data_IF_018907007648
#
_entry.id   IF_018907007648
#
_cell.length_a   1.000
_cell.length_b   1.000
_cell.length_c   1.000
_cell.angle_alpha   90.00
_cell.angle_beta   90.00
_cell.angle_gamma   90.00
#
_symmetry.space_group_name_H-M   'P 1'
#
loop_
_entity.id
_entity.type
_entity.pdbx_description
1 polymer ?
#
# COMPACT_ATOMS: atom_id res chain seq x y z
N UNK A 1 1.55 24.28 -40.13
CA UNK A 1 2.69 24.50 -38.54
C UNK A 1 1.45 24.22 -37.67
N UNK A 2 0.07 24.91 -38.00
CA UNK A 2 -1.13 24.51 -36.65
C UNK A 2 -1.29 22.96 -36.48
N UNK A 3 -0.86 22.18 -37.87
CA UNK A 3 -0.96 20.82 -37.57
C UNK A 3 -0.20 20.03 -36.51
N UNK A 4 1.18 20.06 -36.87
CA UNK A 4 2.05 19.72 -35.87
C UNK A 4 2.23 19.74 -34.23
N UNK A 5 1.45 21.00 -33.55
CA UNK A 5 1.64 21.32 -33.14
C UNK A 5 -0.01 21.23 -31.65
N UNK A 6 -0.83 20.41 -32.97
CA UNK A 6 -2.04 19.46 -32.37
C UNK A 6 -1.45 18.33 -31.72
N UNK A 7 -1.07 17.66 -33.00
CA UNK A 7 -0.22 16.14 -32.42
C UNK A 7 0.44 16.30 -31.42
N UNK A 8 1.64 16.92 -31.22
CA UNK A 8 1.95 17.20 -29.75
C UNK A 8 1.23 17.36 -28.74
N UNK A 9 0.49 18.13 -28.82
CA UNK A 9 -0.26 18.36 -27.63
C UNK A 9 -1.21 17.08 -26.83
N UNK A 10 -1.40 16.54 -27.93
CA UNK A 10 -2.07 15.17 -27.89
C UNK A 10 -1.10 14.32 -27.52
N UNK A 11 0.02 13.58 -28.09
CA UNK A 11 0.86 12.91 -27.73
C UNK A 11 1.17 13.15 -25.98
N UNK A 12 1.79 14.24 -25.73
CA UNK A 12 1.85 15.13 -24.35
C UNK A 12 0.81 14.82 -23.62
N UNK A 13 -0.88 14.46 -24.02
CA UNK A 13 -1.79 14.71 -22.86
C UNK A 13 -1.52 12.99 -22.59
N UNK A 14 -1.98 12.34 -23.54
CA UNK A 14 -1.44 11.04 -23.97
C UNK A 14 -0.28 10.20 -22.79
N UNK A 15 1.05 10.58 -22.90
CA UNK A 15 1.92 10.30 -21.91
C UNK A 15 1.92 10.65 -20.48
N UNK A 16 1.58 12.20 -20.12
CA UNK A 16 1.05 12.41 -18.74
C UNK A 16 -0.11 11.30 -18.22
N UNK A 17 -1.05 11.16 -19.08
CA UNK A 17 -2.29 10.68 -18.73
C UNK A 17 -2.34 9.04 -18.30
N UNK A 18 -0.73 8.19 -19.13
CA UNK A 18 -0.67 6.95 -19.04
C UNK A 18 0.80 7.04 -17.62
N UNK A 19 1.54 8.10 -17.04
CA UNK A 19 2.52 8.30 -16.34
C UNK A 19 1.11 8.46 -14.79
N UNK A 20 0.04 8.69 -15.06
CA UNK A 20 -0.62 9.29 -13.89
C UNK A 20 -0.97 7.70 -13.40
N UNK A 21 -1.41 7.23 -14.60
CA UNK A 21 -1.97 6.22 -14.06
C UNK A 21 -1.03 5.00 -13.67
N UNK A 22 0.12 5.37 -14.08
CA UNK A 22 0.89 4.09 -13.43
C UNK A 22 1.45 4.56 -11.92
N UNK A 23 1.18 5.70 -11.66
CA UNK A 23 1.89 6.49 -10.21
C UNK A 23 1.01 5.66 -9.70
N UNK A 24 -0.35 5.62 -9.92
CA UNK A 24 -1.49 5.37 -8.56
C UNK A 24 -1.43 3.21 -8.25
N UNK A 25 -0.74 2.74 -9.32
CA UNK A 25 0.24 1.41 -8.99
C UNK A 25 1.31 1.16 -7.99
N UNK A 26 1.90 2.32 -8.02
CA UNK A 26 3.09 2.39 -7.15
C UNK A 26 3.04 2.71 -5.95
N UNK A 27 1.62 3.64 -5.27
CA UNK A 27 1.43 3.53 -3.91
C UNK A 27 0.76 2.55 -3.09
N UNK A 28 0.38 2.13 -3.41
CA UNK A 28 -0.56 1.11 -2.81
C UNK A 28 0.06 -0.49 -2.37
N UNK A 29 1.21 -0.34 -1.91
CA UNK A 29 1.74 -1.61 -1.03
C UNK A 29 2.07 -1.47 -0.05
N UNK A 30 1.44 -1.28 0.79
CA UNK A 30 1.06 -1.73 2.08
C UNK A 30 0.73 -3.01 2.33
N UNK A 31 1.70 -4.10 2.85
CA UNK A 31 1.58 -4.96 2.45
C UNK A 31 1.69 -6.17 3.99
N UNK A 32 0.99 -6.79 4.01
CA UNK A 32 0.70 -7.31 5.36
C UNK A 32 2.31 -8.01 5.08
N UNK A 33 2.48 -7.87 6.68
CA UNK A 33 4.35 -8.27 6.92
C UNK A 33 4.09 -9.35 8.72
N UNK A 34 2.98 -9.28 8.75
CA UNK A 34 3.23 -10.52 10.28
C UNK A 34 1.61 -11.17 10.11
N UNK A 35 1.75 -12.49 10.58
CA UNK A 35 0.46 -12.81 10.66
C UNK A 35 -0.07 -13.94 9.96
N UNK A 36 -0.59 -14.37 9.21
CA UNK A 36 -0.95 -15.24 8.55
C UNK A 36 -0.72 -14.48 7.14
N UNK A 37 -1.67 -13.19 7.14
CA UNK A 37 -1.06 -12.72 5.98
C UNK A 37 0.33 -12.38 5.05
N UNK A 38 0.78 -11.94 6.48
CA UNK A 38 2.46 -12.00 6.48
C UNK A 38 3.47 -13.03 6.03
N UNK A 39 2.65 -14.23 5.91
CA UNK A 39 3.90 -15.50 5.99
C UNK A 39 4.23 -16.25 7.31
N UNK A 40 3.05 -15.70 8.70
CA UNK A 40 3.59 -16.00 9.28
C UNK A 40 4.82 -15.00 10.36
N UNK A 41 5.17 -13.89 9.52
CA UNK A 41 5.96 -13.33 10.21
C UNK A 41 5.02 -12.52 11.48
N UNK A 42 6.59 -11.70 12.43
CA UNK A 42 6.03 -11.45 13.85
C UNK A 42 6.61 -9.75 13.36
N UNK A 43 5.77 -9.01 14.69
CA UNK A 43 6.09 -7.98 14.84
C UNK A 43 7.27 -7.48 15.66
N UNK A 44 8.16 -6.66 15.37
CA UNK A 44 9.40 -6.08 16.01
C UNK A 44 8.69 -5.28 16.61
N UNK A 45 9.74 -4.78 17.95
CA UNK A 45 9.66 -3.86 19.20
C UNK A 45 8.20 -4.17 19.75
N UNK A 46 7.79 -5.59 20.30
CA UNK A 46 6.67 -5.51 21.09
C UNK A 46 5.14 -5.08 20.50
N UNK A 47 5.36 -5.12 19.11
CA UNK A 47 4.41 -4.83 18.50
C UNK A 47 3.47 -6.06 18.45
N UNK A 48 1.61 -5.43 18.63
CA UNK A 48 0.74 -6.25 17.93
C UNK A 48 0.61 -6.20 16.69
N UNK A 49 0.74 -7.73 16.24
CA UNK A 49 -0.12 -8.36 14.88
C UNK A 49 -1.53 -7.76 14.80
N UNK A 50 -2.09 -6.79 14.18
CA UNK A 50 -3.56 -6.68 13.61
C UNK A 50 -4.75 -8.07 13.17
N UNK A 51 -5.36 -8.03 13.18
CA UNK A 51 -6.42 -9.23 12.34
C UNK A 51 -5.96 -9.35 10.62
N UNK A 52 -5.41 -8.12 10.20
CA UNK A 52 -4.85 -7.73 8.76
C UNK A 52 -3.75 -8.24 8.98
N UNK A 53 -2.78 -8.76 9.32
CA UNK A 53 -1.65 -9.03 9.13
C UNK A 53 -0.75 -7.86 9.09
N UNK A 54 -0.79 -6.62 10.10
CA UNK A 54 0.02 -5.44 9.93
C UNK A 54 0.24 -5.05 11.60
N UNK A 55 1.63 -4.58 11.34
CA UNK A 55 2.18 -4.50 13.28
C UNK A 55 1.53 -2.88 13.73
N UNK A 56 1.31 -3.09 14.83
CA UNK A 56 1.15 -1.66 14.96
C UNK A 56 0.85 -1.90 16.64
N UNK A 57 -0.01 -0.73 17.56
CA UNK A 57 -0.35 -0.51 18.68
C UNK A 57 -1.57 -0.15 19.37
N UNK A 58 -2.64 -0.45 19.91
CA UNK A 58 -3.49 0.09 20.55
C UNK A 58 -4.50 -0.91 19.87
N UNK A 59 -5.55 -0.46 19.85
CA UNK A 59 -7.56 -1.54 19.58
C UNK A 59 -7.58 -2.07 18.60
N UNK A 60 -6.77 -1.44 17.78
CA UNK A 60 -6.92 -1.98 15.76
C UNK A 60 -6.18 -2.74 15.74
N UNK A 61 -4.80 -2.72 16.95
CA UNK A 61 -3.64 -4.05 16.27
C UNK A 61 -3.98 -4.92 17.55
N UNK A 62 -3.77 -4.55 18.27
CA UNK A 62 -3.64 -5.50 19.68
C UNK A 62 -5.03 -6.01 20.22
N UNK A 63 -6.14 -5.62 20.00
CA UNK A 63 -7.76 -5.84 20.59
C UNK A 63 -8.27 -6.85 19.55
N UNK A 64 -9.68 -6.93 19.30
CA UNK A 64 -10.33 -8.41 18.79
C UNK A 64 -9.37 -8.52 17.55
N UNK A 65 -9.07 -10.32 17.18
CA UNK A 65 -8.49 -10.63 16.22
C UNK A 65 -6.94 -10.46 16.17
N UNK A 66 -6.09 -9.71 17.46
CA UNK A 66 -4.82 -10.07 16.96
C UNK A 66 -4.18 -11.46 17.00
N UNK A 67 -3.04 -11.31 16.07
CA UNK A 67 -2.52 -12.52 15.68
C UNK A 67 -1.40 -12.93 16.67
N UNK A 68 -0.50 -12.04 17.12
CA UNK A 68 0.39 -12.12 18.10
C UNK A 68 1.62 -10.83 18.59
N UNK A 69 2.00 -10.95 19.20
CA UNK A 69 2.71 -10.02 20.29
C UNK A 69 1.10 -10.02 21.74
N UNK A 70 1.71 -8.36 22.31
CA UNK A 70 1.08 -8.34 23.20
C UNK A 70 -0.78 -8.03 23.32
N UNK A 71 -1.13 -9.00 22.84
CA UNK A 71 -2.72 -8.63 22.25
C UNK A 71 -3.60 -8.58 24.23
N UNK A 72 -4.63 -7.67 23.58
CA UNK A 72 -5.56 -7.52 25.15
C UNK A 72 -7.03 -7.60 24.61
#
# INVERSE_FOLDING_TARGET
MATMKAATLFFKVLVVALLLLAYVGLVTHAQPSCGSQGGGGTCSNNQCCSQYGYCGLGGDYCGSGCQSGPCY
#
